data_IF_228937574256
#
_entry.id   IF_228937574256
#
_cell.length_a   1.000
_cell.length_b   1.000
_cell.length_c   1.000
_cell.angle_alpha   90.00
_cell.angle_beta   90.00
_cell.angle_gamma   90.00
#
_symmetry.space_group_name_H-M   'P 1'
#
loop_
_entity.id
_entity.type
_entity.pdbx_description
1 polymer ?
#
# COMPACT_ATOMS: atom_id res chain seq x y z
N UNK A 1 -1.54 4.99 -18.58
CA UNK A 1 -0.88 6.09 -17.77
C UNK A 1 -1.82 5.96 -16.33
N UNK A 2 -1.93 5.06 -15.29
CA UNK A 2 -2.58 5.07 -13.94
C UNK A 2 -1.60 5.81 -13.14
N UNK A 3 -0.33 5.05 -12.80
CA UNK A 3 0.69 5.09 -11.67
C UNK A 3 1.28 6.39 -11.89
N UNK A 4 1.28 6.92 -13.74
CA UNK A 4 1.88 8.19 -13.80
C UNK A 4 1.56 9.64 -12.94
N UNK A 5 -0.03 9.48 -13.24
CA UNK A 5 -0.96 10.63 -12.82
C UNK A 5 -0.80 10.31 -10.88
N UNK A 6 -1.22 8.83 -10.51
CA UNK A 6 -1.13 9.13 -8.91
C UNK A 6 0.20 9.16 -7.97
N UNK A 7 1.10 8.44 -9.18
CA UNK A 7 3.00 8.88 -8.01
C UNK A 7 2.96 10.00 -7.47
N UNK A 8 2.33 11.74 -7.47
CA UNK A 8 2.04 12.37 -7.41
C UNK A 8 1.55 12.26 -5.74
N UNK A 9 0.56 11.62 -5.81
CA UNK A 9 0.25 11.30 -4.48
C UNK A 9 0.30 10.54 -3.37
N UNK A 10 1.44 10.25 -3.30
CA UNK A 10 2.00 8.83 -2.95
C UNK A 10 2.97 10.64 -1.57
N UNK A 11 2.73 9.68 -0.11
CA UNK A 11 3.18 10.51 1.23
C UNK A 11 1.92 10.34 2.14
N UNK A 12 2.26 11.23 2.87
CA UNK A 12 1.00 11.24 4.11
C UNK A 12 0.08 12.68 3.89
N UNK A 13 -1.12 12.24 4.36
CA UNK A 13 -1.84 13.63 3.78
C UNK A 13 -2.97 14.11 5.19
N UNK A 14 -2.56 15.71 5.66
CA UNK A 14 -3.31 16.16 6.74
C UNK A 14 -4.88 16.65 6.66
N UNK A 15 -5.56 16.42 7.38
CA UNK A 15 -6.74 16.44 7.60
C UNK A 15 -7.13 17.36 8.39
N UNK A 16 -7.57 18.20 9.11
CA UNK A 16 -8.12 19.57 9.95
C UNK A 16 -8.97 19.47 9.97
N UNK A 17 -10.07 19.36 10.59
CA UNK A 17 -11.56 19.53 10.80
C UNK A 17 -12.20 19.36 12.33
N UNK A 18 -13.46 20.04 12.88
CA UNK A 18 -13.78 19.54 13.06
C UNK A 18 -14.49 17.79 13.25
N UNK A 19 -13.76 17.05 14.50
CA UNK A 19 -14.48 15.70 14.90
C UNK A 19 -16.41 15.50 14.41
N UNK A 20 -16.81 14.79 13.73
CA UNK A 20 -18.11 14.50 14.28
C UNK A 20 -18.24 13.20 15.06
N UNK A 21 -17.23 12.89 15.49
CA UNK A 21 -17.40 11.71 16.66
C UNK A 21 -16.57 12.46 18.55
N UNK A 22 -16.08 13.52 18.55
CA UNK A 22 -15.71 14.30 19.28
C UNK A 22 -17.02 15.30 20.05
N UNK A 23 -17.86 15.01 21.46
CA UNK A 23 -18.71 15.61 21.53
C UNK A 23 -18.71 16.47 22.02
N UNK A 24 -17.61 17.06 22.22
CA UNK A 24 -17.04 18.65 22.79
C UNK A 24 -16.62 19.23 21.46
N UNK A 25 -16.92 18.40 20.13
CA UNK A 25 -16.93 19.90 19.10
C UNK A 25 -15.60 20.05 19.12
N UNK A 26 -14.61 19.62 19.33
CA UNK A 26 -12.77 20.12 18.99
C UNK A 26 -12.25 19.78 17.69
N UNK A 27 -11.41 20.55 17.56
CA UNK A 27 -10.68 20.81 16.09
C UNK A 27 -10.08 19.00 16.32
N UNK A 28 -9.94 18.35 14.87
CA UNK A 28 -8.90 17.18 15.19
C UNK A 28 -8.31 17.16 14.14
N UNK A 29 -6.84 17.14 14.29
CA UNK A 29 -5.64 16.33 13.44
C UNK A 29 -5.94 15.40 12.83
N UNK A 30 -5.89 14.75 11.48
CA UNK A 30 -5.70 13.22 11.31
C UNK A 30 -4.70 13.39 10.02
N UNK A 31 -4.21 12.03 9.88
CA UNK A 31 -3.62 11.87 9.06
C UNK A 31 -4.14 10.97 8.41
N UNK A 32 -3.87 10.51 6.91
CA UNK A 32 -3.80 9.06 6.33
C UNK A 32 -2.68 9.01 5.41
N UNK A 33 -2.08 8.05 5.32
CA UNK A 33 -0.95 7.43 4.16
C UNK A 33 -1.48 7.33 2.86
N UNK A 34 -1.05 7.72 1.48
CA UNK A 34 -1.71 7.12 0.52
C UNK A 34 -0.08 6.47 -0.22
N UNK A 35 -0.04 5.24 -0.57
CA UNK A 35 1.10 5.05 -1.53
C UNK A 35 0.65 4.16 -2.68
N UNK A 36 0.38 4.34 -4.17
CA UNK A 36 0.20 4.12 -5.14
C UNK A 36 1.49 3.31 -5.75
N UNK A 37 1.52 1.73 -6.53
CA UNK A 37 2.73 1.09 -6.88
C UNK A 37 1.71 0.61 -8.28
N UNK A 38 2.77 0.74 -9.35
CA UNK A 38 2.69 0.23 -10.44
C UNK A 38 2.20 -1.46 -10.72
N UNK A 39 1.62 -1.32 -11.07
CA UNK A 39 1.18 -2.86 -11.70
C UNK A 39 2.57 -3.51 -12.49
N UNK A 40 3.19 -4.05 -11.90
CA UNK A 40 4.50 -4.37 -12.90
C UNK A 40 3.94 -6.19 -13.37
N UNK A 41 4.09 -6.57 -14.70
CA UNK A 41 4.03 -7.58 -15.14
C UNK A 41 4.94 -8.93 -14.54
N UNK A 42 3.70 -10.23 -13.91
CA UNK A 42 3.98 -11.10 -12.87
C UNK A 42 4.79 -12.21 -14.06
N UNK A 43 5.07 -12.19 -14.98
CA UNK A 43 5.91 -12.94 -15.85
C UNK A 43 7.24 -13.23 -15.16
N UNK A 44 7.43 -13.72 -14.11
CA UNK A 44 8.43 -14.35 -13.02
C UNK A 44 8.42 -15.96 -13.39
N UNK A 45 9.19 -16.31 -15.03
CA UNK A 45 9.28 -18.07 -14.90
C UNK A 45 10.93 -18.35 -13.87
N UNK A 46 10.47 -18.92 -12.62
CA UNK A 46 10.89 -19.18 -11.34
C UNK A 46 10.93 -20.76 -12.16
N UNK A 47 12.46 -21.16 -12.91
CA UNK A 47 12.67 -22.43 -13.34
C UNK A 47 13.31 -22.97 -11.91
N UNK A 48 12.48 -23.74 -10.71
CA UNK A 48 13.19 -24.42 -9.99
C UNK A 48 13.67 -25.73 -10.18
N UNK A 49 14.44 -25.71 -10.32
CA UNK A 49 15.62 -26.95 -10.73
C UNK A 49 15.38 -27.85 -9.51
N UNK A 50 14.98 -28.83 -9.92
CA UNK A 50 14.54 -30.34 -8.67
C UNK A 50 15.84 -30.79 -8.31
N UNK A 51 17.23 -30.18 -8.75
CA UNK A 51 18.11 -30.71 -8.03
C UNK A 51 18.32 -29.67 -6.44
N UNK A 52 17.77 -29.26 -6.71
CA UNK A 52 17.97 -27.94 -5.30
C UNK A 52 16.67 -27.89 -4.53
N UNK A 53 15.74 -28.89 -4.74
CA UNK A 53 14.54 -28.97 -3.73
C UNK A 53 14.32 -30.47 -2.92
N UNK A 54 14.54 -30.30 -1.75
CA UNK A 54 14.22 -31.92 -1.03
C UNK A 54 12.59 -31.17 -0.56
N UNK A 55 12.19 -32.91 -1.25
CA UNK A 55 10.88 -32.90 -0.62
C UNK A 55 10.82 -33.95 0.35
N UNK A 56 10.62 -33.25 1.61
CA UNK A 56 10.56 -34.69 2.94
C UNK A 56 8.61 -34.94 3.08
N UNK A 57 7.88 -35.95 3.03
CA UNK A 57 6.83 -36.27 3.67
C UNK A 57 6.92 -37.40 5.02
N UNK A 58 5.36 -36.42 5.83
CA UNK A 58 5.68 -37.20 7.29
C UNK A 58 4.51 -37.80 7.65
#
# INVERSE_FOLDING_TARGET
NAYGWLKTEAGVHRLVRISPYDSAARRHTSFASAWPYPLVDDQIEVEVNESDVRVDTF
#
